data_IF_282752546743
#
_entry.id   IF_282752546743
#
_cell.length_a   1.000
_cell.length_b   1.000
_cell.length_c   1.000
_cell.angle_alpha   90.00
_cell.angle_beta   90.00
_cell.angle_gamma   90.00
#
_symmetry.space_group_name_H-M   'P 1'
#
loop_
_entity.id
_entity.type
_entity.pdbx_description
1 polymer ?
#
# COMPACT_ATOMS: atom_id res chain seq x y z
N UNK A 1 7.38 23.93 40.42
CA UNK A 1 6.64 23.71 38.96
C UNK A 1 7.15 22.79 38.86
N UNK A 2 6.58 21.67 38.94
CA UNK A 2 6.67 20.28 38.32
C UNK A 2 6.17 19.76 36.86
N UNK A 3 6.44 20.60 36.06
CA UNK A 3 5.88 20.36 34.27
C UNK A 3 7.20 19.81 34.20
N UNK A 4 6.84 17.96 34.35
CA UNK A 4 7.52 17.69 33.20
C UNK A 4 7.62 15.62 34.18
N UNK A 5 6.45 15.70 33.97
CA UNK A 5 5.85 14.07 34.32
C UNK A 5 5.42 13.47 32.29
N UNK A 6 6.25 13.64 31.55
CA UNK A 6 5.94 12.92 30.44
C UNK A 6 5.38 11.62 30.63
N UNK A 7 4.22 11.60 30.81
CA UNK A 7 3.46 10.66 31.11
C UNK A 7 4.19 9.18 29.78
N UNK A 8 5.22 8.42 30.41
CA UNK A 8 5.80 7.44 29.27
C UNK A 8 4.95 6.87 28.74
N UNK A 9 4.52 6.68 27.39
CA UNK A 9 3.69 6.64 26.42
C UNK A 9 3.20 5.02 26.81
N UNK A 10 1.98 4.55 27.32
CA UNK A 10 1.39 3.77 27.14
C UNK A 10 2.00 2.49 26.33
N UNK A 11 2.01 1.28 26.52
CA UNK A 11 2.29 0.09 25.24
C UNK A 11 1.10 -0.17 24.53
N UNK A 12 0.13 0.60 25.12
CA UNK A 12 -1.57 0.92 23.99
C UNK A 12 -0.77 2.00 22.98
N UNK A 13 -0.88 3.05 23.41
CA UNK A 13 -0.26 4.09 22.65
C UNK A 13 0.97 4.12 21.39
N UNK A 14 1.54 3.13 21.82
CA UNK A 14 3.41 2.63 20.94
C UNK A 14 2.20 1.75 19.69
N UNK A 15 1.98 0.90 20.56
CA UNK A 15 0.57 -0.02 19.99
C UNK A 15 -0.21 0.40 18.54
N UNK A 16 -0.80 1.11 19.18
CA UNK A 16 -1.51 2.50 17.80
C UNK A 16 -0.87 3.19 16.99
N UNK A 17 0.44 4.36 17.58
CA UNK A 17 1.33 4.88 16.90
C UNK A 17 2.03 3.82 15.18
N UNK A 18 2.41 2.69 15.92
CA UNK A 18 3.11 1.62 14.82
C UNK A 18 1.94 1.14 13.77
N UNK A 19 0.64 1.09 14.22
CA UNK A 19 -0.68 0.74 13.46
C UNK A 19 -0.96 1.91 12.16
N UNK A 20 -1.10 3.24 13.10
CA UNK A 20 -1.17 4.48 12.16
C UNK A 20 -0.19 4.68 11.45
N UNK A 21 1.11 4.72 11.62
CA UNK A 21 2.26 4.42 10.91
C UNK A 21 2.75 3.19 9.77
N UNK A 22 2.27 2.11 9.99
CA UNK A 22 2.04 0.76 9.06
C UNK A 22 1.29 1.42 7.93
N UNK A 23 -0.53 1.40 8.11
CA UNK A 23 -1.04 1.92 7.05
C UNK A 23 -0.88 3.25 6.35
N UNK A 24 -0.13 3.97 7.03
CA UNK A 24 0.11 4.72 6.50
C UNK A 24 1.69 4.61 5.24
N UNK A 25 2.15 4.05 5.31
CA UNK A 25 3.39 3.64 4.54
C UNK A 25 2.62 2.54 3.67
N UNK A 26 1.56 1.45 3.59
CA UNK A 26 0.87 0.87 2.59
C UNK A 26 0.34 1.83 2.11
N UNK A 27 -0.65 3.04 2.37
CA UNK A 27 -1.16 3.50 1.54
C UNK A 27 -0.46 4.48 0.37
N UNK A 28 0.96 5.22 1.13
CA UNK A 28 2.08 5.35 0.23
C UNK A 28 2.49 4.34 -0.95
N UNK A 29 2.78 3.45 -0.82
CA UNK A 29 2.96 2.06 -1.32
C UNK A 29 2.00 1.74 -2.30
N UNK A 30 0.72 1.78 -1.98
CA UNK A 30 -0.64 1.89 -2.76
C UNK A 30 -0.62 2.83 -4.18
N UNK A 31 -0.51 4.04 -4.13
CA UNK A 31 -0.39 5.15 -4.51
C UNK A 31 0.84 5.33 -5.69
N UNK A 32 2.03 5.04 -5.49
CA UNK A 32 3.32 4.89 -5.89
C UNK A 32 2.97 3.32 -7.01
N UNK A 33 2.14 2.19 -6.95
CA UNK A 33 2.66 1.15 -7.20
C UNK A 33 1.05 1.38 -8.64
N UNK A 34 0.24 2.01 -8.34
CA UNK A 34 -0.97 2.40 -9.72
C UNK A 34 -0.13 3.48 -10.41
N UNK A 35 0.67 4.89 -9.95
CA UNK A 35 2.02 5.49 -10.99
C UNK A 35 2.01 4.52 -11.72
N UNK A 36 2.96 3.42 -11.16
CA UNK A 36 3.79 2.88 -11.84
C UNK A 36 3.04 1.67 -13.02
N UNK A 37 1.70 1.74 -12.32
CA UNK A 37 1.28 0.44 -13.37
C UNK A 37 0.73 2.01 -15.07
N UNK A 38 0.21 3.13 -14.49
CA UNK A 38 -0.27 4.10 -15.24
C UNK A 38 1.00 3.94 -16.55
N UNK A 39 2.55 4.50 -15.92
CA UNK A 39 3.64 4.51 -16.55
C UNK A 39 3.60 3.78 -17.78
N UNK A 40 3.86 2.49 -16.61
CA UNK A 40 4.27 1.00 -17.80
C UNK A 40 2.75 0.77 -18.68
N UNK A 41 1.77 0.82 -18.45
CA UNK A 41 1.14 0.81 -19.35
C UNK A 41 0.97 1.70 -20.43
N UNK A 42 1.07 2.92 -20.16
CA UNK A 42 1.16 4.20 -21.38
C UNK A 42 2.34 3.75 -22.20
N UNK A 43 3.45 3.40 -21.53
CA UNK A 43 5.16 2.83 -22.44
C UNK A 43 4.64 1.20 -23.56
N UNK A 44 4.01 0.53 -22.72
CA UNK A 44 3.79 -1.11 -23.54
C UNK A 44 2.91 -0.33 -24.77
N UNK A 45 1.94 0.55 -24.40
CA UNK A 45 1.26 0.43 -25.39
C UNK A 45 1.74 1.46 -26.45
N UNK A 46 2.42 2.46 -26.13
CA UNK A 46 3.23 3.53 -27.27
C UNK A 46 4.28 2.42 -28.13
N UNK A 47 5.17 1.50 -27.49
CA UNK A 47 5.74 -0.12 -28.08
C UNK A 47 5.29 -0.68 -28.93
N UNK A 48 3.85 -0.92 -28.65
CA UNK A 48 2.92 -1.88 -29.18
C UNK A 48 2.18 -1.03 -30.12
N UNK A 49 1.98 -0.22 -30.23
CA UNK A 49 1.54 0.88 -31.40
C UNK A 49 2.67 0.72 -32.55
N UNK A 50 3.88 0.98 -32.26
CA UNK A 50 4.80 1.32 -33.02
C UNK A 50 5.93 -0.73 -33.29
N UNK A 51 4.97 -1.81 -33.18
CA UNK A 51 5.22 -2.82 -33.14
C UNK A 51 6.02 -3.34 -34.26
N UNK A 52 5.44 -2.11 -36.03
CA UNK A 52 6.15 -2.63 -37.26
C UNK A 52 7.54 -2.44 -37.24
N UNK A 53 7.85 -1.98 -36.12
CA UNK A 53 9.60 -1.04 -36.73
C UNK A 53 10.05 -1.62 -35.66
N UNK A 54 9.28 -2.00 -34.27
CA UNK A 54 10.26 -2.62 -32.74
C UNK A 54 11.13 -3.39 -32.83
N UNK A 55 12.22 -3.21 -32.07
CA UNK A 55 13.45 -4.13 -32.34
C UNK A 55 13.30 -5.49 -31.52
N UNK A 56 14.29 -6.38 -31.74
CA UNK A 56 13.83 -7.40 -30.88
C UNK A 56 13.74 -7.47 -29.18
N UNK A 57 14.87 -6.01 -29.23
CA UNK A 57 15.25 -5.80 -27.97
C UNK A 57 13.96 -4.77 -26.46
N UNK A 58 13.36 -3.75 -27.86
CA UNK A 58 12.04 -3.62 -27.62
C UNK A 58 10.88 -4.15 -27.07
N UNK A 59 10.93 -5.37 -27.93
CA UNK A 59 10.32 -6.77 -27.47
C UNK A 59 10.49 -7.29 -25.90
N UNK A 60 11.65 -7.77 -25.71
CA UNK A 60 11.96 -8.30 -24.64
C UNK A 60 11.87 -7.01 -23.54
N UNK A 61 12.15 -5.74 -23.72
CA UNK A 61 11.65 -4.74 -22.84
C UNK A 61 9.82 -5.21 -22.49
N UNK A 62 9.14 -4.40 -23.53
CA UNK A 62 7.66 -4.83 -23.43
C UNK A 62 7.18 -6.16 -22.56
N UNK A 63 8.13 -7.39 -22.41
CA UNK A 63 7.91 -8.35 -21.52
C UNK A 63 8.52 -8.50 -20.37
N UNK A 64 9.31 -7.51 -20.09
CA UNK A 64 9.85 -7.14 -19.04
C UNK A 64 8.98 -6.19 -17.90
N UNK A 65 8.10 -5.04 -18.64
CA UNK A 65 7.18 -4.47 -18.21
C UNK A 65 5.90 -4.98 -17.79
N UNK A 66 5.46 -6.07 -18.88
CA UNK A 66 4.23 -6.69 -18.71
C UNK A 66 4.23 -7.30 -17.19
N UNK A 67 5.80 -8.66 -17.27
CA UNK A 67 5.97 -9.31 -15.78
C UNK A 67 5.96 -8.00 -14.75
N UNK A 68 6.67 -7.62 -14.66
CA UNK A 68 6.78 -6.24 -13.73
C UNK A 68 4.99 -5.67 -13.12
N UNK A 69 4.57 -5.56 -14.49
CA UNK A 69 3.20 -4.72 -13.89
C UNK A 69 2.35 -5.94 -13.59
N UNK A 70 2.02 -7.57 -14.37
CA UNK A 70 1.93 -8.53 -12.90
C UNK A 70 2.54 -8.38 -11.21
N UNK A 71 3.88 -8.64 -11.29
CA UNK A 71 3.88 -8.38 -9.60
C UNK A 71 3.47 -7.38 -9.22
N UNK A 72 3.73 -6.05 -9.65
CA UNK A 72 2.82 -4.87 -8.83
C UNK A 72 1.04 -4.56 -8.80
N UNK A 73 0.32 -5.55 -9.78
CA UNK A 73 -0.94 -5.71 -9.15
C UNK A 73 -0.95 -6.80 -7.97
N UNK A 74 -0.35 -7.67 -8.31
CA UNK A 74 -0.31 -8.90 -6.85
C UNK A 74 -0.11 -8.43 -5.58
N UNK A 75 1.21 -7.60 -5.72
CA UNK A 75 1.88 -6.54 -4.32
C UNK A 75 0.23 -5.56 -3.95
N UNK A 76 -0.44 -4.42 -4.98
CA UNK A 76 -1.57 -3.97 -5.10
C UNK A 76 -2.69 -4.80 -4.04
N UNK A 77 -2.93 -6.20 -4.42
CA UNK A 77 -4.17 -6.51 -3.95
C UNK A 77 -3.88 -7.71 -2.75
N UNK A 78 -2.17 -7.32 -2.64
CA UNK A 78 -2.07 -8.12 -1.08
C UNK A 78 -2.30 -6.92 -0.06
N UNK A 79 -1.48 -5.91 -0.53
CA UNK A 79 -1.89 -4.01 0.70
C UNK A 79 -2.94 -4.11 0.45
N UNK A 80 -4.08 -4.11 -0.47
CA UNK A 80 -5.43 -3.91 0.24
C UNK A 80 -6.17 -4.56 0.70
N UNK A 81 -6.17 -5.81 0.44
CA UNK A 81 -6.37 -6.95 1.46
C UNK A 81 -6.17 -6.73 3.42
N UNK A 82 -4.21 -6.11 3.26
CA UNK A 82 -4.16 -5.45 4.28
C UNK A 82 -4.53 -4.87 5.13
N UNK A 83 -4.72 -3.94 4.13
CA UNK A 83 -5.52 -2.79 4.50
C UNK A 83 -6.96 -2.68 4.88
N UNK A 84 -7.85 -3.50 4.50
CA UNK A 84 -9.10 -4.02 4.86
C UNK A 84 -9.00 -4.61 5.97
N UNK A 85 -8.24 -6.19 6.82
CA UNK A 85 -8.51 -6.52 7.69
C UNK A 85 -7.97 -5.49 8.67
N UNK A 86 -7.33 -3.93 8.35
CA UNK A 86 -6.74 -3.16 9.73
C UNK A 86 -8.16 -2.21 10.22
N UNK A 87 -8.58 -2.35 8.94
CA UNK A 87 -10.30 -1.47 8.93
C UNK A 87 -11.21 -2.25 9.94
N UNK A 88 -11.16 -3.34 9.63
CA UNK A 88 -11.81 -4.45 10.33
C UNK A 88 -11.80 -4.72 12.28
N UNK A 89 -10.28 -4.87 12.16
CA UNK A 89 -9.42 -5.07 13.73
C UNK A 89 -9.91 -3.31 14.54
N UNK A 90 -9.85 -2.17 13.93
CA UNK A 90 -10.13 -0.91 14.42
C UNK A 90 -11.58 -1.23 15.28
N UNK A 91 -12.55 -1.36 14.70
CA UNK A 91 -14.01 -1.56 14.60
C UNK A 91 -14.19 -2.38 15.77
N UNK A 92 -13.80 -3.73 15.98
CA UNK A 92 -14.07 -4.85 16.88
C UNK A 92 -13.46 -4.43 18.25
N UNK A 93 -12.38 -3.32 17.84
CA UNK A 93 -12.21 -2.63 19.70
C UNK A 93 -13.13 -1.41 19.93
N UNK A 94 -13.66 -0.75 19.36
CA UNK A 94 -14.54 0.20 19.57
C UNK A 94 -15.69 -0.24 20.29
N UNK A 95 -16.42 -1.49 19.87
CA UNK A 95 -17.68 -1.62 20.38
C UNK A 95 -17.22 -2.69 21.78
N UNK A 96 -16.52 -3.19 22.05
CA UNK A 96 -15.48 -3.96 23.46
C UNK A 96 -15.63 -2.86 24.51
N UNK A 97 -14.74 -1.70 23.96
CA UNK A 97 -15.09 -0.57 25.18
C UNK A 97 -16.23 0.15 25.59
N UNK A 98 -17.11 -0.12 24.70
CA UNK A 98 -18.55 0.28 24.94
C UNK A 98 -19.35 -0.55 25.85
N UNK A 99 -19.20 -1.66 25.55
CA UNK A 99 -19.76 -2.82 26.74
C UNK A 99 -19.12 -2.82 28.00
N UNK A 100 -18.41 -1.54 28.37
CA UNK A 100 -17.99 -2.30 29.72
C UNK A 100 -18.32 -1.07 30.62
N UNK A 101 -18.99 -0.17 30.09
CA UNK A 101 -19.82 0.64 30.90
C UNK A 101 -21.13 1.01 31.32
N UNK A 102 -21.76 -0.35 31.72
CA UNK A 102 -22.82 -0.55 31.93
C UNK A 102 -22.89 -1.77 33.20
#
# INVERSE_FOLDING_TARGET
MEHDKFLKPTVTYHLFMYRVELARRNARQLRLSRTKIEITDELISKTVRNIKTCSMDDLKAVNRELMFKRKLRNNVSKLKKEAKRQSQASQQTEEQSASKQD
#
